data_IF_932848393288
#
_entry.id   IF_932848393288
#
_cell.length_a   1.000
_cell.length_b   1.000
_cell.length_c   1.000
_cell.angle_alpha   90.00
_cell.angle_beta   90.00
_cell.angle_gamma   90.00
#
_symmetry.space_group_name_H-M   'P 1'
#
loop_
_entity.id
_entity.type
_entity.pdbx_description
1 polymer ?
#
# COMPACT_ATOMS: atom_id res chain seq x y z
N UNK A 1 16.49 -0.41 11.11
CA UNK A 1 16.36 -0.51 10.34
C UNK A 1 14.87 -0.37 9.24
N UNK A 2 14.55 -0.92 7.96
CA UNK A 2 13.66 -0.55 7.58
C UNK A 2 12.47 -1.01 8.09
N UNK A 3 12.05 -1.80 9.18
CA UNK A 3 10.81 -2.31 9.92
C UNK A 3 10.36 -0.93 11.02
N UNK A 4 11.76 -0.11 11.57
CA UNK A 4 11.53 0.96 12.43
C UNK A 4 11.37 1.70 11.40
N UNK A 5 11.70 2.26 10.01
CA UNK A 5 11.28 3.17 9.03
C UNK A 5 9.92 3.32 8.78
N UNK A 6 9.63 1.90 8.30
CA UNK A 6 8.12 1.89 7.89
C UNK A 6 7.15 2.06 9.02
N UNK A 7 7.26 1.56 10.28
CA UNK A 7 6.20 1.76 11.29
C UNK A 7 6.43 3.49 11.53
N UNK A 8 7.19 3.86 11.88
CA UNK A 8 7.38 5.55 11.71
C UNK A 8 6.43 6.26 10.30
N UNK A 9 6.75 5.91 9.50
CA UNK A 9 5.85 6.08 8.22
C UNK A 9 4.75 6.06 8.45
N UNK A 10 4.42 4.96 8.73
CA UNK A 10 2.70 4.42 8.60
C UNK A 10 1.91 4.86 10.25
N UNK A 11 2.49 5.22 11.07
CA UNK A 11 2.06 5.93 11.96
C UNK A 11 2.21 7.54 11.79
N UNK A 12 2.42 8.08 10.73
CA UNK A 12 2.43 9.51 10.30
C UNK A 12 1.13 9.17 9.38
N UNK A 13 1.19 8.86 8.50
CA UNK A 13 0.35 8.56 7.60
C UNK A 13 -1.15 8.14 7.75
N UNK A 14 -1.32 6.87 8.87
CA UNK A 14 -2.63 6.45 9.09
C UNK A 14 -2.69 6.60 10.13
N UNK A 15 -2.07 6.99 11.45
CA UNK A 15 -2.92 7.33 12.81
C UNK A 15 -3.54 5.81 13.30
N UNK A 16 -4.50 6.12 13.96
CA UNK A 16 -4.63 5.20 14.74
C UNK A 16 -5.11 3.88 13.79
N UNK A 17 -4.75 3.86 12.72
CA UNK A 17 -5.43 2.69 11.58
C UNK A 17 -3.82 2.19 11.26
N UNK A 18 -2.75 2.50 11.62
CA UNK A 18 -1.19 2.53 11.31
C UNK A 18 -0.81 0.66 11.84
N UNK A 19 -0.07 0.25 11.15
CA UNK A 19 0.27 -1.48 11.66
C UNK A 19 1.39 -1.35 12.88
N UNK A 20 1.44 -2.08 13.82
CA UNK A 20 2.22 -2.12 14.65
C UNK A 20 3.93 -2.42 14.51
N UNK A 21 4.42 -2.01 15.31
CA UNK A 21 5.92 -2.39 14.85
C UNK A 21 5.95 -3.71 14.37
N UNK A 22 5.69 -4.37 15.15
CA UNK A 22 6.10 -6.32 15.52
C UNK A 22 5.51 -6.62 14.22
N UNK A 23 4.24 -5.86 13.19
CA UNK A 23 3.64 -6.56 12.60
C UNK A 23 4.69 -6.23 11.34
N UNK A 24 5.41 -5.00 11.05
CA UNK A 24 6.19 -4.56 9.67
C UNK A 24 7.40 -5.51 9.96
N UNK A 25 7.74 -5.55 11.75
CA UNK A 25 8.94 -6.80 11.72
C UNK A 25 8.77 -8.13 11.18
N UNK A 26 7.27 -8.39 11.12
CA UNK A 26 7.24 -9.90 10.56
C UNK A 26 6.95 -9.92 8.86
N UNK A 27 6.28 -8.55 8.62
CA UNK A 27 6.21 -8.45 7.09
C UNK A 27 7.31 -7.68 6.24
N UNK A 28 8.34 -7.31 7.06
CA UNK A 28 9.72 -7.29 6.21
C UNK A 28 10.50 -8.61 6.21
N UNK A 29 10.29 -9.33 6.93
CA UNK A 29 11.49 -10.56 7.22
C UNK A 29 11.11 -11.68 6.33
N UNK A 30 12.32 -12.31 6.04
CA UNK A 30 12.16 -13.37 5.12
C UNK A 30 11.34 -14.47 4.86
N UNK A 31 10.78 -15.05 6.25
CA UNK A 31 9.47 -15.55 5.59
C UNK A 31 8.49 -15.46 5.15
N UNK A 32 7.68 -13.96 5.12
CA UNK A 32 6.76 -13.22 4.69
C UNK A 32 6.74 -13.30 3.54
N UNK A 33 5.35 -13.65 2.80
CA UNK A 33 5.15 -13.87 1.22
C UNK A 33 4.97 -12.09 0.48
N UNK A 34 4.30 -10.91 1.26
CA UNK A 34 3.94 -9.89 0.79
C UNK A 34 5.44 -9.45 -0.31
N UNK A 35 5.06 -8.16 -0.29
CA UNK A 35 6.13 -7.58 -1.81
C UNK A 35 5.61 -6.24 -1.17
N UNK A 36 6.91 -5.55 -0.57
CA UNK A 36 6.88 -4.06 -0.26
C UNK A 36 7.47 -3.16 -0.99
N UNK A 37 7.49 -1.91 -1.47
CA UNK A 37 8.15 -1.00 -2.09
C UNK A 37 8.17 0.30 -1.35
N UNK A 38 9.11 1.29 -1.73
CA UNK A 38 9.23 2.14 -1.00
C UNK A 38 9.89 3.30 -2.23
N UNK A 39 9.08 4.49 -2.36
CA UNK A 39 9.74 5.91 -2.96
C UNK A 39 10.43 6.45 -1.54
N UNK A 40 11.71 6.54 -1.93
CA UNK A 40 12.80 7.48 -0.84
C UNK A 40 13.26 8.39 -1.26
N UNK A 41 13.73 9.44 0.15
CA UNK A 41 14.54 10.36 -0.35
C UNK A 41 16.11 10.07 0.00
N UNK A 42 16.84 10.73 -1.31
CA UNK A 42 17.92 10.53 -1.23
C UNK A 42 18.95 9.95 -2.11
N UNK A 43 19.81 9.85 -2.31
CA UNK A 43 20.97 9.44 -3.51
C UNK A 43 21.21 7.64 -3.29
N UNK A 44 20.52 6.92 -2.33
CA UNK A 44 20.66 5.31 -2.53
C UNK A 44 21.50 5.05 -1.92
N UNK A 45 22.61 3.68 -2.11
CA UNK A 45 22.88 2.94 -0.88
C UNK A 45 24.11 3.44 0.16
N UNK A 46 24.34 4.51 0.31
CA UNK A 46 25.21 5.29 1.16
C UNK A 46 24.82 5.32 2.34
N UNK A 47 23.23 5.71 2.64
CA UNK A 47 22.80 6.30 4.00
C UNK A 47 23.12 5.10 4.71
N UNK A 48 24.17 5.38 6.03
CA UNK A 48 24.52 4.71 6.69
C UNK A 48 23.20 4.90 8.02
N UNK A 49 22.16 5.61 7.62
CA UNK A 49 20.94 5.81 8.18
C UNK A 49 20.01 5.47 6.82
N UNK A 50 18.68 4.23 7.40
CA UNK A 50 17.68 4.00 6.60
C UNK A 50 17.00 5.24 5.77
N UNK A 51 16.60 5.93 4.40
CA UNK A 51 16.37 6.76 3.59
C UNK A 51 15.11 7.73 4.21
N UNK A 52 14.65 9.22 4.23
CA UNK A 52 12.96 9.13 4.26
C UNK A 52 12.21 8.36 3.37
N UNK A 53 11.12 7.97 4.13
CA UNK A 53 10.12 7.38 3.21
C UNK A 53 9.27 8.58 2.62
N UNK A 54 9.04 8.17 1.03
CA UNK A 54 7.98 9.51 0.63
C UNK A 54 6.83 8.87 0.43
N UNK A 55 6.85 7.05 0.02
CA UNK A 55 5.56 6.58 -0.23
C UNK A 55 6.52 5.08 -0.20
N UNK A 56 4.88 4.24 0.35
CA UNK A 56 5.50 2.93 0.97
C UNK A 56 4.02 2.23 0.93
N UNK A 57 4.14 0.92 0.00
CA UNK A 57 3.36 0.07 -0.33
C UNK A 57 3.71 -1.31 -0.22
N UNK A 58 3.07 -2.24 -0.05
CA UNK A 58 2.84 -3.59 -0.30
C UNK A 58 1.56 -4.22 -0.59
N UNK A 59 1.75 -5.35 -1.37
CA UNK A 59 1.03 -6.62 -2.02
C UNK A 59 1.82 -7.81 -1.63
N UNK A 60 0.26 -8.65 -1.10
CA UNK A 60 0.66 -10.13 -1.14
C UNK A 60 0.44 -10.88 -2.86
N UNK A 61 1.30 -11.66 -2.96
CA UNK A 61 1.04 -12.38 -4.01
C UNK A 61 0.07 -13.44 -4.11
N UNK A 62 -0.14 -13.84 -5.42
CA UNK A 62 -1.13 -15.29 -5.95
C UNK A 62 -2.16 -14.39 -6.72
N UNK A 63 -2.67 -15.77 -7.43
CA UNK A 63 -3.61 -15.51 -8.30
C UNK A 63 -4.58 -14.71 -7.87
N UNK A 64 -5.06 -14.27 -6.73
CA UNK A 64 -6.25 -12.86 -6.07
C UNK A 64 -5.30 -12.36 -5.00
N UNK A 65 -4.17 -11.50 -5.98
CA UNK A 65 -3.69 -10.21 -5.16
C UNK A 65 -4.46 -9.44 -4.07
N UNK A 66 -3.50 -8.83 -3.62
CA UNK A 66 -4.29 -8.19 -2.22
C UNK A 66 -3.25 -6.62 -1.57
N UNK A 67 -3.66 -5.64 -2.58
CA UNK A 67 -3.06 -4.45 -1.97
C UNK A 67 -3.08 -4.36 -0.46
N UNK A 68 -1.88 -4.70 0.63
CA UNK A 68 -2.11 -4.79 2.22
C UNK A 68 -1.65 -3.18 2.50
N UNK A 69 -1.51 -2.40 1.78
CA UNK A 69 -1.24 -1.27 2.70
C UNK A 69 -0.40 0.00 1.03
N UNK A 70 -0.87 0.91 1.33
CA UNK A 70 -0.43 2.40 0.25
C UNK A 70 -0.57 3.48 0.82
N UNK A 71 0.58 4.32 0.72
CA UNK A 71 -0.18 5.78 1.56
C UNK A 71 1.63 6.50 1.32
N UNK A 72 1.45 7.70 1.47
CA UNK A 72 2.11 8.92 0.43
C UNK A 72 2.67 9.95 1.75
N UNK A 73 3.73 10.36 1.89
CA UNK A 73 3.82 11.34 3.15
C UNK A 73 2.72 12.55 2.91
N UNK A 74 2.50 13.58 3.69
CA UNK A 74 1.16 14.31 3.76
C UNK A 74 2.20 15.63 2.61
N UNK A 75 3.62 15.95 2.91
CA UNK A 75 4.39 16.70 1.83
C UNK A 75 4.26 16.30 0.87
N UNK A 76 4.12 15.06 0.36
CA UNK A 76 4.47 14.82 -1.09
C UNK A 76 3.41 13.92 -1.87
N UNK A 77 1.89 15.04 -1.34
CA UNK A 77 0.64 14.23 -2.16
C UNK A 77 0.73 15.66 -2.84
N UNK A 78 -0.33 14.90 -4.12
CA UNK A 78 -0.43 15.74 -5.09
C UNK A 78 0.66 15.74 -5.87
N UNK A 79 1.39 14.89 -5.98
CA UNK A 79 2.43 14.64 -7.21
C UNK A 79 2.78 13.60 -7.81
N UNK A 80 1.68 12.32 -7.85
CA UNK A 80 1.22 11.17 -8.53
C UNK A 80 1.87 10.40 -8.01
N UNK A 81 2.62 10.15 -6.92
CA UNK A 81 3.52 9.14 -6.35
C UNK A 81 2.69 7.85 -5.76
N UNK A 82 1.31 8.40 -5.61
CA UNK A 82 0.46 7.21 -4.97
C UNK A 82 0.01 6.45 -6.54
N UNK A 83 -0.38 7.08 -7.47
CA UNK A 83 -0.30 6.01 -8.58
C UNK A 83 0.30 5.74 -8.67
N UNK A 84 2.04 6.23 -9.21
CA UNK A 84 2.97 5.61 -9.42
C UNK A 84 3.31 4.20 -8.58
N UNK A 85 3.37 4.35 -7.15
CA UNK A 85 3.29 3.39 -6.34
C UNK A 85 2.37 2.37 -6.81
N UNK A 86 1.23 2.56 -6.66
CA UNK A 86 0.14 1.36 -7.32
C UNK A 86 0.39 0.73 -8.50
N UNK A 87 0.57 1.50 -9.70
CA UNK A 87 1.37 0.92 -10.87
C UNK A 87 2.39 -0.12 -10.86
N UNK A 88 3.30 -0.11 -9.96
CA UNK A 88 4.60 -0.55 -9.60
C UNK A 88 3.93 -1.85 -8.60
N UNK A 89 3.14 -1.80 -7.75
CA UNK A 89 2.62 -2.67 -6.96
C UNK A 89 1.66 -4.13 -8.07
N UNK A 90 0.83 -3.45 -8.00
CA UNK A 90 0.26 -4.15 -9.52
C UNK A 90 1.16 -4.67 -10.42
N UNK A 91 2.38 -4.05 -11.18
CA UNK A 91 2.99 -4.90 -12.05
C UNK A 91 4.06 -5.85 -11.28
N UNK A 92 4.29 -5.72 -9.67
CA UNK A 92 4.88 -6.78 -9.14
C UNK A 92 4.11 -8.27 -9.09
N UNK A 93 2.54 -7.86 -8.68
CA UNK A 93 1.44 -8.65 -8.41
C UNK A 93 1.28 -9.39 -9.96
N UNK A 94 1.55 -8.84 -10.85
CA UNK A 94 1.38 -9.37 -12.25
C UNK A 94 2.66 -10.93 -12.25
N UNK A 95 3.98 -10.24 -12.37
CA UNK A 95 4.91 -10.75 -12.30
C UNK A 95 4.80 -12.23 -11.47
N UNK A 96 4.29 -12.13 -10.23
CA UNK A 96 3.83 -13.33 -9.07
C UNK A 96 3.04 -14.13 -9.65
N UNK A 97 1.94 -13.48 -10.99
CA UNK A 97 0.85 -14.75 -11.30
C UNK A 97 -0.21 -13.97 -10.78
N UNK A 98 -0.59 -12.87 -10.46
CA UNK A 98 -1.99 -12.05 -10.48
C UNK A 98 -2.84 -12.27 -11.57
N UNK A 99 -3.80 -12.94 -11.51
CA UNK A 99 -4.81 -12.94 -12.31
C UNK A 99 -5.78 -11.45 -11.99
N UNK A 100 -5.98 -11.14 -10.07
CA UNK A 100 -7.32 -10.07 -9.95
C UNK A 100 -6.25 -9.58 -8.53
N UNK A 101 -6.50 -8.53 -8.39
CA UNK A 101 -6.02 -7.46 -7.62
C UNK A 101 -7.33 -6.80 -6.91
N UNK A 102 -7.04 -6.81 -5.03
CA UNK A 102 -7.79 -6.54 -4.70
C UNK A 102 -7.44 -5.20 -4.05
N UNK A 103 -8.30 -4.31 -3.39
CA UNK A 103 -8.28 -3.84 -2.40
C UNK A 103 -9.03 -3.32 -1.55
N UNK A 104 -8.84 -2.52 -0.26
CA UNK A 104 -9.82 -2.03 1.10
C UNK A 104 -9.43 -0.86 0.81
N UNK A 105 -10.26 0.20 1.16
CA UNK A 105 -10.11 1.50 1.38
C UNK A 105 -11.74 2.36 2.46
N UNK A 106 -11.08 3.19 3.03
CA UNK A 106 -12.05 3.84 3.85
C UNK A 106 -13.14 4.66 2.79
N UNK A 107 -14.62 4.05 3.14
CA UNK A 107 -15.89 4.80 2.22
C UNK A 107 -15.42 6.04 1.91
N UNK A 108 -15.19 7.07 3.13
CA UNK A 108 -14.76 8.44 3.35
C UNK A 108 -14.10 8.96 2.32
N UNK A 109 -12.67 8.47 2.08
CA UNK A 109 -11.47 8.59 1.60
C UNK A 109 -11.74 9.02 0.09
N UNK A 110 -12.60 10.08 -0.72
CA UNK A 110 -13.16 10.27 -1.45
C UNK A 110 -11.76 10.42 -2.80
N UNK A 111 -11.04 10.78 -2.44
CA UNK A 111 -9.39 11.19 -2.89
C UNK A 111 -8.64 9.80 -3.40
N UNK A 112 -8.97 9.06 -2.38
CA UNK A 112 -7.89 7.34 -2.50
C UNK A 112 -9.05 6.70 -3.52
N UNK A 113 -10.61 6.67 -3.28
CA UNK A 113 -10.97 5.95 -4.03
C UNK A 113 -11.21 6.52 -5.85
N UNK A 114 -11.04 7.97 -6.04
CA UNK A 114 -10.81 8.31 -7.03
C UNK A 114 -9.85 7.91 -7.72
N UNK A 115 -8.17 7.86 -7.09
CA UNK A 115 -7.17 7.31 -7.32
C UNK A 115 -7.21 5.63 -8.14
N UNK A 116 -7.73 5.23 -7.49
CA UNK A 116 -8.18 3.82 -7.84
C UNK A 116 -9.26 3.51 -8.98
N UNK A 117 -9.79 4.22 -8.66
CA UNK A 117 -10.90 3.94 -9.96
C UNK A 117 -10.44 4.42 -11.10
N UNK A 118 -9.58 5.45 -11.08
CA UNK A 118 -8.59 6.22 -12.50
C UNK A 118 -7.90 4.57 -12.83
N UNK A 119 -7.92 4.16 -12.02
CA UNK A 119 -6.11 2.73 -12.84
C UNK A 119 -7.25 1.47 -12.86
N UNK A 120 -8.27 1.54 -13.23
CA UNK A 120 -9.52 0.30 -13.23
C UNK A 120 -9.96 -0.42 -11.89
N UNK A 121 -9.78 -0.21 -10.74
CA UNK A 121 -10.46 -0.83 -9.72
C UNK A 121 -11.99 -0.23 -9.78
N UNK A 122 -12.53 -1.03 -9.58
CA UNK A 122 -14.33 -0.96 -9.72
C UNK A 122 -14.65 -1.71 -8.02
N UNK A 123 -15.34 -1.15 -7.54
CA UNK A 123 -16.62 -1.77 -6.12
C UNK A 123 -16.92 -2.51 -6.46
N UNK A 124 -15.84 -3.94 -5.50
CA UNK A 124 -17.03 -4.84 -5.35
C UNK A 124 -18.30 -5.31 -4.33
N UNK A 125 -17.60 -4.74 -3.37
CA UNK A 125 -18.60 -4.91 -1.85
C UNK A 125 -18.20 -4.10 -0.81
N UNK A 126 -18.31 -4.19 0.23
CA UNK A 126 -18.63 -2.84 1.74
C UNK A 126 -18.19 -3.65 2.68
N UNK A 127 -17.36 -3.89 3.40
CA UNK A 127 -17.26 -4.10 4.71
C UNK A 127 -17.96 -3.36 6.03
N UNK A 128 -19.08 -3.40 6.62
CA UNK A 128 -19.71 -2.55 7.65
C UNK A 128 -18.54 -2.78 9.16
N UNK A 129 -18.09 -1.21 9.25
CA UNK A 129 -17.56 -0.95 10.11
C UNK A 129 -16.20 -1.82 10.92
N UNK A 130 -15.45 -1.99 9.24
CA UNK A 130 -13.94 -2.40 9.01
C UNK A 130 -12.99 -1.55 10.17
N UNK A 131 -13.53 -0.38 9.57
CA UNK A 131 -12.20 0.61 10.59
C UNK A 131 -13.08 0.91 11.59
N UNK A 132 -12.75 1.92 12.35
CA UNK A 132 -13.52 1.93 14.12
C UNK A 132 -14.73 2.87 13.73
N UNK A 133 -14.44 3.81 12.63
CA UNK A 133 -15.37 5.20 12.45
C UNK A 133 -15.78 4.99 11.19
N UNK A 134 -15.67 3.73 10.39
CA UNK A 134 -16.13 3.94 8.58
C UNK A 134 -16.02 2.71 8.04
N UNK A 135 -16.79 2.13 7.40
CA UNK A 135 -17.02 1.00 6.19
C UNK A 135 -15.65 1.04 5.74
N UNK A 136 -14.82 -0.29 5.54
CA UNK A 136 -14.40 -0.70 3.49
C UNK A 136 -14.96 -0.51 2.92
N UNK A 137 -14.35 0.36 1.48
CA UNK A 137 -14.88 -0.27 0.16
C UNK A 137 -14.22 -1.15 -0.44
N UNK A 138 -14.57 -2.47 -0.56
CA UNK A 138 -13.53 -3.21 -1.96
C UNK A 138 -13.76 -2.82 -2.70
N UNK A 139 -12.36 -3.02 -3.38
CA UNK A 139 -12.63 -2.91 -4.73
C UNK A 139 -11.07 -3.91 -5.57
N UNK A 140 -11.35 -3.80 -6.88
CA UNK A 140 -11.45 -5.09 -7.79
C UNK A 140 -10.34 -4.78 -9.33
N UNK A 141 -9.63 -5.36 -9.51
CA UNK A 141 -8.95 -4.46 -10.71
C UNK A 141 -8.51 -6.00 -11.12
N UNK A 142 -9.22 -6.56 -12.59
CA UNK A 142 -8.81 -7.54 -13.20
C UNK A 142 -7.14 -7.47 -14.30
N UNK A 143 -6.63 -7.85 -14.26
CA UNK A 143 -5.19 -8.14 -14.45
C UNK A 143 -4.66 -9.41 -15.48
N UNK A 144 -5.50 -10.31 -15.73
CA UNK A 144 -5.30 -11.05 -16.32
C UNK A 144 -5.69 -10.54 -17.73
N UNK A 145 -4.20 -11.19 -19.04
CA UNK A 145 -4.82 -11.07 -20.31
C UNK A 145 -5.38 -12.12 -20.75
#
# INVERSE_FOLDING_TARGET
GWAGAAAAFDARVFGPDAWPASVWRYELSDGAAGVYLAFVDGDGPYASAVPGILALGGVSPGPEAEILTIGVAESWRGRGLGGRLLDELVSAAVREGAETVFLEVRSRSEGARALYEGRGFVPVGLRRRYYRDDDALVMRRDVRR
#
